data_IF_144744626327
#
_entry.id   IF_144744626327
#
_cell.length_a   1.000
_cell.length_b   1.000
_cell.length_c   1.000
_cell.angle_alpha   90.00
_cell.angle_beta   90.00
_cell.angle_gamma   90.00
#
_symmetry.space_group_name_H-M   'P 1'
#
loop_
_entity.id
_entity.type
_entity.pdbx_description
1 polymer ?
#
# COMPACT_ATOMS: atom_id res chain seq x y z
N UNK A 1 25.94 -11.11 -37.64
CA UNK A 1 27.73 -11.62 -37.46
C UNK A 1 28.86 -10.10 -37.58
N UNK A 2 29.71 -9.88 -37.27
CA UNK A 2 30.18 -10.92 -36.04
C UNK A 2 30.48 -9.65 -34.84
N UNK A 3 30.82 -9.68 -33.71
CA UNK A 3 32.52 -10.29 -32.87
C UNK A 3 33.42 -9.06 -33.02
N UNK A 4 33.50 -8.56 -32.16
CA UNK A 4 35.21 -8.75 -31.45
C UNK A 4 35.60 -8.03 -30.04
N UNK A 5 35.70 -9.38 -29.28
CA UNK A 5 36.48 -8.76 -27.89
C UNK A 5 38.24 -9.01 -28.37
N UNK A 6 38.98 -9.35 -27.50
CA UNK A 6 38.94 -7.98 -26.75
C UNK A 6 40.61 -7.46 -27.10
N UNK A 7 42.12 -6.65 -26.45
CA UNK A 7 42.75 -7.88 -25.89
C UNK A 7 43.40 -7.24 -24.08
N UNK A 8 43.86 -7.99 -23.43
CA UNK A 8 44.84 -8.06 -22.27
C UNK A 8 45.84 -7.42 -22.84
N UNK A 9 46.24 -6.40 -21.73
CA UNK A 9 48.34 -6.61 -21.79
C UNK A 9 48.56 -6.40 -20.12
N UNK A 10 49.14 -7.71 -19.21
CA UNK A 10 50.41 -7.50 -18.56
C UNK A 10 51.42 -7.44 -18.96
N UNK A 11 53.05 -7.84 -18.56
CA UNK A 11 53.17 -7.20 -17.64
C UNK A 11 54.94 -6.51 -17.29
N UNK A 12 55.16 -6.05 -16.26
CA UNK A 12 56.41 -6.13 -16.22
C UNK A 12 57.59 -5.51 -14.89
N UNK A 13 57.82 -6.00 -14.20
CA UNK A 13 59.28 -5.53 -13.52
C UNK A 13 60.03 -5.54 -14.21
N UNK A 14 60.99 -5.03 -13.16
CA UNK A 14 62.58 -5.41 -12.97
C UNK A 14 63.04 -4.82 -11.72
N UNK A 15 63.68 -5.33 -11.01
CA UNK A 15 64.68 -5.12 -9.84
C UNK A 15 65.87 -5.80 -10.73
N UNK A 16 67.48 -5.40 -10.51
CA UNK A 16 67.67 -5.25 -9.02
C UNK A 16 68.89 -4.06 -9.42
N UNK A 17 68.94 -3.79 -7.87
CA UNK A 17 70.99 -3.85 -7.16
C UNK A 17 71.53 -2.35 -6.96
N UNK A 18 71.75 -2.91 -5.36
CA UNK A 18 72.95 -2.91 -4.52
C UNK A 18 73.85 -1.50 -4.99
N UNK A 19 73.98 -1.11 -3.54
CA UNK A 19 75.62 -0.99 -2.72
C UNK A 19 75.44 -0.26 -1.22
N UNK A 20 75.69 -0.53 -0.39
CA UNK A 20 76.66 -0.39 0.50
C UNK A 20 77.26 0.96 0.92
N UNK A 21 76.71 1.06 1.96
CA UNK A 21 78.19 1.76 3.00
C UNK A 21 77.45 2.21 4.28
N UNK A 22 77.92 1.86 5.60
CA UNK A 22 77.91 2.27 7.00
C UNK A 22 79.28 2.80 7.33
N UNK A 23 79.04 4.45 8.11
CA UNK A 23 79.59 3.77 9.55
C UNK A 23 78.32 4.28 10.43
N UNK A 24 78.01 3.72 11.83
CA UNK A 24 78.19 3.87 12.60
C UNK A 24 78.38 4.91 13.38
N UNK A 25 78.10 6.06 14.32
CA UNK A 25 78.16 6.34 16.27
C UNK A 25 76.68 6.69 16.72
N UNK A 26 76.44 5.60 17.34
CA UNK A 26 75.98 6.12 18.67
C UNK A 26 75.84 7.05 19.05
N UNK A 27 74.25 7.22 19.63
CA UNK A 27 74.12 7.85 20.85
C UNK A 27 72.88 7.81 21.65
N UNK A 28 72.47 6.85 22.38
CA UNK A 28 71.54 6.95 23.27
C UNK A 28 70.79 7.56 24.07
N UNK A 29 69.91 8.40 25.05
CA UNK A 29 68.63 7.53 25.36
C UNK A 29 67.77 8.39 24.92
N UNK A 30 66.40 8.00 24.50
CA UNK A 30 65.36 8.64 24.64
C UNK A 30 64.30 7.67 24.01
N UNK A 31 64.27 6.86 24.90
CA UNK A 31 63.00 5.81 24.89
C UNK A 31 62.28 5.47 25.67
N UNK A 32 61.69 6.52 26.44
CA UNK A 32 60.88 6.25 27.48
C UNK A 32 59.22 6.93 27.55
N UNK A 33 59.28 8.46 26.73
CA UNK A 33 58.67 9.44 26.43
C UNK A 33 57.13 9.03 25.56
N UNK A 34 57.70 8.71 24.08
CA UNK A 34 57.06 7.61 23.19
C UNK A 34 56.44 7.03 23.16
N UNK A 35 56.44 6.21 24.43
CA UNK A 35 55.24 4.81 24.57
C UNK A 35 54.29 5.02 25.43
N UNK A 36 54.32 5.69 26.43
CA UNK A 36 53.18 6.47 27.05
C UNK A 36 52.02 7.32 26.42
N UNK A 37 52.01 8.34 25.32
CA UNK A 37 51.66 8.85 24.77
C UNK A 37 50.98 7.96 23.48
N UNK A 38 51.66 6.70 23.04
CA UNK A 38 51.07 5.76 22.09
C UNK A 38 49.84 4.98 22.61
N UNK A 39 50.15 4.70 23.71
CA UNK A 39 49.50 3.95 24.65
C UNK A 39 48.06 4.35 25.31
N UNK A 40 48.10 6.10 25.40
CA UNK A 40 47.01 6.72 25.54
C UNK A 40 46.40 7.45 24.53
N UNK A 41 47.42 7.46 23.38
CA UNK A 41 46.52 8.02 21.83
C UNK A 41 45.12 6.45 21.52
N UNK A 42 45.97 5.43 21.65
CA UNK A 42 45.72 4.18 21.18
C UNK A 42 44.02 3.95 21.82
N UNK A 43 44.22 3.98 23.63
CA UNK A 43 43.42 4.09 24.39
C UNK A 43 42.11 5.00 23.88
N UNK A 44 42.40 6.10 23.46
CA UNK A 44 41.49 7.10 23.25
C UNK A 44 40.84 7.24 21.91
N UNK A 45 41.68 6.55 20.99
CA UNK A 45 41.05 6.11 19.84
C UNK A 45 39.93 4.20 19.59
N UNK A 46 40.19 3.80 20.65
CA UNK A 46 39.13 2.64 21.16
C UNK A 46 38.31 3.15 21.84
N UNK A 47 38.17 4.16 22.64
CA UNK A 47 37.27 4.74 23.36
C UNK A 47 36.16 5.29 23.12
N UNK A 48 36.71 6.51 21.36
CA UNK A 48 36.02 7.20 20.30
C UNK A 48 35.31 5.86 19.51
N UNK A 49 35.92 4.79 19.34
CA UNK A 49 35.51 3.71 18.31
C UNK A 49 34.16 3.21 18.79
N UNK A 50 34.54 2.87 19.95
CA UNK A 50 33.61 2.18 21.12
C UNK A 50 32.11 3.30 20.71
N UNK A 51 32.19 4.39 21.47
CA UNK A 51 31.24 5.16 21.75
C UNK A 51 30.54 5.69 20.23
N UNK A 52 31.56 5.37 19.38
CA UNK A 52 30.59 5.49 17.62
C UNK A 52 29.69 4.41 17.45
N UNK A 53 30.93 3.21 17.65
CA UNK A 53 29.92 1.62 17.70
C UNK A 53 28.55 1.91 18.75
N UNK A 54 28.69 2.07 19.90
CA UNK A 54 27.39 2.23 20.35
C UNK A 54 26.22 3.48 19.85
N UNK A 55 26.76 4.36 19.24
CA UNK A 55 25.75 5.23 18.87
C UNK A 55 24.75 4.93 17.08
N UNK A 56 25.97 3.99 16.48
CA UNK A 56 25.26 3.34 15.29
C UNK A 56 24.38 2.06 15.95
N UNK A 57 24.51 1.42 16.56
CA UNK A 57 23.41 0.60 17.26
C UNK A 57 22.39 1.11 18.16
N UNK A 58 22.46 1.85 18.38
CA UNK A 58 21.06 2.57 18.88
C UNK A 58 20.88 3.12 17.84
N UNK A 59 21.32 3.84 16.69
CA UNK A 59 20.73 4.09 15.79
C UNK A 59 19.97 3.51 14.93
N UNK A 60 20.46 1.93 14.78
CA UNK A 60 20.16 1.32 13.80
C UNK A 60 19.11 0.51 14.67
N UNK A 61 19.02 0.65 16.00
CA UNK A 61 17.86 -0.09 17.02
C UNK A 61 16.78 1.04 16.49
N UNK A 62 16.63 2.44 16.61
CA UNK A 62 15.50 3.30 16.30
C UNK A 62 15.09 3.14 14.96
N UNK A 63 15.82 2.99 14.18
CA UNK A 63 15.79 2.59 12.42
C UNK A 63 14.50 1.27 12.72
N UNK A 64 15.54 0.16 12.88
CA UNK A 64 14.56 -1.07 12.94
C UNK A 64 12.93 -1.22 13.68
N UNK A 65 12.83 0.06 15.43
CA UNK A 65 11.06 -0.06 15.44
C UNK A 65 10.28 0.82 14.80
N UNK A 66 11.48 1.83 14.48
CA UNK A 66 10.27 2.65 13.32
C UNK A 66 9.79 1.78 12.23
N UNK A 67 10.82 1.30 11.14
CA UNK A 67 10.02 0.38 10.14
C UNK A 67 9.49 -0.47 10.63
N UNK A 68 9.45 -1.35 11.93
CA UNK A 68 8.50 -2.47 12.30
C UNK A 68 7.13 -1.66 12.29
N UNK A 69 7.30 -0.41 13.36
CA UNK A 69 6.14 0.01 13.77
C UNK A 69 5.07 0.38 12.54
N UNK A 70 6.07 1.42 11.48
CA UNK A 70 5.36 1.54 9.94
C UNK A 70 4.69 0.24 9.64
N UNK A 71 5.43 -0.99 9.37
CA UNK A 71 4.89 -1.90 8.99
C UNK A 71 3.54 -2.52 9.65
N UNK A 72 3.68 -2.47 11.23
CA UNK A 72 2.20 -2.94 11.55
C UNK A 72 1.35 -1.76 11.34
N UNK A 73 1.78 -1.04 11.29
CA UNK A 73 0.88 0.33 11.38
C UNK A 73 -0.13 0.09 9.59
N UNK A 74 0.69 0.03 8.59
CA UNK A 74 0.39 -0.42 7.41
C UNK A 74 -0.27 -1.99 7.16
N UNK A 75 -0.36 -2.76 7.91
CA UNK A 75 -0.84 -4.13 7.79
C UNK A 75 -1.85 -3.61 8.78
N UNK A 76 -2.50 -3.43 9.99
CA UNK A 76 -3.66 -2.99 10.64
C UNK A 76 -4.44 -2.14 9.35
N UNK A 77 -4.19 -0.72 8.80
CA UNK A 77 -4.75 -0.44 7.83
C UNK A 77 -5.16 -0.98 6.46
N UNK A 78 -4.68 -2.11 6.05
CA UNK A 78 -4.84 -3.55 4.98
C UNK A 78 -5.99 -3.76 5.45
N UNK A 79 -5.97 -4.60 7.00
CA UNK A 79 -6.94 -5.49 7.49
C UNK A 79 -8.06 -4.59 7.44
N UNK A 80 -8.29 -3.30 8.33
CA UNK A 80 -9.75 -2.20 8.37
C UNK A 80 -9.88 -2.38 6.69
N UNK A 81 -9.13 -1.89 5.74
CA UNK A 81 -10.33 -1.66 4.47
C UNK A 81 -10.50 -2.76 3.97
N UNK A 82 -9.61 -3.86 4.08
CA UNK A 82 -10.50 -5.47 3.88
C UNK A 82 -11.78 -5.72 4.48
N UNK A 83 -11.73 -4.93 5.83
CA UNK A 83 -13.05 -5.40 6.58
C UNK A 83 -14.35 -4.52 6.09
N UNK A 84 -13.77 -3.48 5.63
CA UNK A 84 -14.70 -2.13 5.16
C UNK A 84 -14.94 -2.91 3.94
N UNK A 85 -14.42 -3.03 3.19
CA UNK A 85 -14.74 -3.29 1.50
C UNK A 85 -15.58 -4.74 1.28
N UNK A 86 -14.92 -5.85 2.59
CA UNK A 86 -16.49 -6.94 2.75
C UNK A 86 -17.67 -6.25 3.40
N UNK A 87 -17.75 -5.75 4.08
CA UNK A 87 -19.01 -5.07 4.81
C UNK A 87 -20.20 -4.41 3.46
N UNK A 88 -19.23 -3.35 2.67
CA UNK A 88 -19.93 -2.66 1.22
C UNK A 88 -20.34 -3.84 0.55
N UNK A 89 -19.75 -4.58 0.69
CA UNK A 89 -20.02 -5.81 -0.77
C UNK A 89 -21.16 -6.16 -0.20
N UNK A 90 -21.42 -6.94 1.20
CA UNK A 90 -22.31 -7.25 2.15
C UNK A 90 -23.67 -6.51 1.41
N UNK A 91 -23.25 -5.67 2.30
CA UNK A 91 -25.14 -4.34 2.00
C UNK A 91 -25.32 -4.30 0.47
N UNK A 92 -24.76 -4.12 -0.05
CA UNK A 92 -24.89 -4.14 -1.78
C UNK A 92 -24.93 -5.46 -2.51
N UNK A 93 -24.90 -6.39 -1.39
CA UNK A 93 -25.75 -8.05 -2.08
C UNK A 93 -27.02 -7.36 -1.85
N UNK A 94 -27.12 -7.42 -0.56
CA UNK A 94 -28.62 -7.12 0.30
C UNK A 94 -29.81 -5.93 -0.42
N UNK A 95 -29.22 -4.66 -0.66
CA UNK A 95 -29.64 -4.11 -1.64
C UNK A 95 -30.03 -4.44 -3.04
N UNK A 96 -29.27 -5.77 -3.51
CA UNK A 96 -29.58 -6.49 -4.82
C UNK A 96 -31.07 -7.06 -5.20
N UNK A 97 -30.79 -7.84 -3.79
CA UNK A 97 -31.57 -8.49 -3.20
C UNK A 97 -33.13 -8.32 -2.79
N UNK A 98 -33.21 -7.15 -2.48
CA UNK A 98 -34.22 -6.60 -1.80
C UNK A 98 -35.16 -5.66 -2.99
N UNK A 99 -34.15 -5.49 -4.31
CA UNK A 99 -34.75 -5.04 -5.21
C UNK A 99 -35.27 -5.75 -6.21
N UNK A 100 -34.62 -6.89 -6.15
CA UNK A 100 -35.15 -8.00 -6.99
C UNK A 100 -36.15 -8.69 -6.29
N UNK A 101 -36.27 -8.96 -5.08
CA UNK A 101 -37.64 -9.70 -4.74
C UNK A 101 -39.06 -8.07 -5.13
N UNK A 102 -38.58 -7.03 -5.03
CA UNK A 102 -39.51 -6.11 -4.96
C UNK A 102 -39.86 -5.60 -6.71
N UNK A 103 -38.96 -6.57 -7.55
CA UNK A 103 -39.37 -6.13 -8.96
C UNK A 103 -40.24 -7.42 -9.84
N UNK A 104 -41.00 -6.44 -10.61
CA UNK A 104 -42.27 -7.07 -11.20
C UNK A 104 -41.93 -7.28 -12.83
N UNK A 105 -41.25 -7.85 -13.69
CA UNK A 105 -40.74 -7.91 -14.50
C UNK A 105 -41.73 -7.59 -15.92
N UNK A 106 -41.23 -6.73 -16.83
CA UNK A 106 -42.55 -6.37 -17.49
C UNK A 106 -42.23 -7.25 -18.71
N UNK A 107 -43.28 -7.58 -19.36
CA UNK A 107 -43.12 -8.57 -20.94
C UNK A 107 -42.11 -8.20 -22.01
N UNK A 108 -41.98 -6.35 -21.68
CA UNK A 108 -40.96 -5.86 -22.83
C UNK A 108 -39.28 -6.24 -22.20
N UNK A 109 -39.44 -6.91 -21.22
CA UNK A 109 -37.71 -7.01 -20.10
C UNK A 109 -37.40 -7.74 -21.28
N UNK A 110 -35.74 -7.64 -21.86
CA UNK A 110 -35.17 -9.26 -22.57
C UNK A 110 -33.85 -8.62 -21.88
N UNK A 111 -32.95 -9.90 -22.38
CA UNK A 111 -32.02 -10.18 -21.90
C UNK A 111 -30.87 -9.02 -22.70
N UNK A 112 -29.78 -8.50 -22.03
CA UNK A 112 -28.99 -7.64 -22.92
C UNK A 112 -29.39 -6.10 -22.41
N UNK A 113 -30.62 -5.95 -22.04
CA UNK A 113 -31.12 -4.64 -21.72
C UNK A 113 -30.29 -3.98 -20.04
N UNK A 114 -30.35 -2.79 -19.89
CA UNK A 114 -29.54 -2.55 -18.70
C UNK A 114 -30.15 -1.06 -18.61
N UNK A 115 -30.22 -0.68 -17.53
CA UNK A 115 -30.90 0.53 -16.86
C UNK A 115 -30.00 1.33 -15.35
N UNK A 116 -28.97 2.42 -15.51
CA UNK A 116 -28.66 3.09 -14.92
C UNK A 116 -29.47 3.83 -13.89
N UNK A 117 -29.18 4.03 -12.23
CA UNK A 117 -29.82 4.61 -11.76
C UNK A 117 -28.80 5.32 -10.75
N UNK A 118 -29.24 6.58 -10.38
CA UNK A 118 -28.81 7.29 -9.12
C UNK A 118 -29.49 6.86 -8.38
N UNK A 119 -28.92 6.77 -6.74
CA UNK A 119 -30.44 6.72 -5.66
C UNK A 119 -29.66 7.12 -4.58
N UNK A 120 -30.05 7.80 -4.28
CA UNK A 120 -29.87 8.64 -2.87
C UNK A 120 -30.74 8.30 -1.52
N UNK A 121 -29.79 7.81 -0.38
CA UNK A 121 -30.30 7.62 0.72
C UNK A 121 -30.30 8.31 2.18
N UNK A 122 -30.86 8.50 2.69
CA UNK A 122 -30.86 8.92 4.44
C UNK A 122 -30.02 7.92 5.36
N UNK A 123 -29.29 8.34 6.23
CA UNK A 123 -28.47 7.05 7.24
C UNK A 123 -29.49 6.23 7.47
N UNK A 124 -30.65 6.49 7.61
CA UNK A 124 -31.86 5.27 7.90
C UNK A 124 -31.77 4.54 7.14
N UNK A 125 -31.19 4.82 5.85
CA UNK A 125 -31.14 3.38 4.62
C UNK A 125 -32.55 3.51 4.22
N UNK A 126 -33.24 4.70 4.06
CA UNK A 126 -34.52 5.26 3.21
C UNK A 126 -34.29 5.78 2.07
N UNK A 127 -34.68 5.13 1.08
CA UNK A 127 -34.47 5.84 -0.27
C UNK A 127 -35.06 7.72 -0.10
N UNK A 128 -34.03 8.24 -0.54
CA UNK A 128 -34.58 10.04 -0.66
C UNK A 128 -35.11 10.46 -2.60
N UNK A 129 -34.00 9.78 -3.10
CA UNK A 129 -34.46 9.65 -4.48
C UNK A 129 -33.94 9.08 -5.48
N UNK A 130 -34.36 8.79 -6.81
CA UNK A 130 -34.39 7.65 -7.67
C UNK A 130 -34.63 8.83 -9.19
N UNK A 131 -33.39 8.51 -9.43
CA UNK A 131 -32.94 8.98 -11.27
C UNK A 131 -32.06 8.57 -11.69
N UNK A 132 -33.05 7.90 -12.97
CA UNK A 132 -32.78 7.53 -14.48
C UNK A 132 -31.83 8.36 -15.07
N UNK A 133 -29.89 7.77 -15.21
CA UNK A 133 -29.16 8.09 -15.61
C UNK A 133 -28.86 7.47 -17.30
N UNK A 134 -28.72 6.53 -17.55
CA UNK A 134 -29.11 5.91 -18.54
C UNK A 134 -30.22 5.07 -18.71
N UNK A 135 -30.97 4.96 -19.51
CA UNK A 135 -32.01 4.62 -20.59
C UNK A 135 -31.60 2.96 -20.59
N UNK A 136 -32.12 2.07 -20.38
CA UNK A 136 -32.53 0.80 -21.24
C UNK A 136 -32.67 0.74 -22.76
N UNK A 137 -33.08 1.73 -23.22
CA UNK A 137 -34.36 1.88 -24.76
C UNK A 137 -35.82 1.50 -24.23
N UNK A 138 -36.24 0.79 -23.48
CA UNK A 138 -37.53 0.79 -23.25
C UNK A 138 -38.13 0.94 -22.11
N UNK A 139 -38.99 2.40 -21.82
CA UNK A 139 -39.46 2.71 -21.12
C UNK A 139 -40.52 2.00 -20.12
N UNK A 140 -40.78 0.69 -20.65
CA UNK A 140 -41.48 0.34 -19.39
C UNK A 140 -40.72 -0.67 -18.62
N UNK A 141 -39.75 -1.15 -19.01
CA UNK A 141 -38.51 -1.80 -18.14
C UNK A 141 -37.82 -0.62 -17.28
N UNK A 142 -37.68 0.50 -17.94
CA UNK A 142 -37.22 1.68 -16.80
C UNK A 142 -38.02 1.92 -16.08
N UNK A 143 -39.34 2.25 -15.89
CA UNK A 143 -40.11 2.45 -14.83
C UNK A 143 -40.50 1.17 -14.06
N UNK A 144 -40.30 -0.06 -14.61
CA UNK A 144 -40.45 -1.17 -13.89
C UNK A 144 -39.36 -1.54 -12.89
N UNK A 145 -38.47 -1.01 -13.38
CA UNK A 145 -36.94 -1.03 -12.46
C UNK A 145 -36.88 0.36 -11.20
N UNK A 146 -37.28 1.70 -11.62
CA UNK A 146 -37.60 2.28 -10.79
C UNK A 146 -38.56 2.10 -9.58
N UNK A 147 -39.68 1.60 -10.03
CA UNK A 147 -40.42 1.23 -9.17
C UNK A 147 -40.68 0.27 -8.06
N UNK A 148 -39.66 -0.67 -8.37
CA UNK A 148 -39.00 -1.72 -7.72
C UNK A 148 -37.57 -1.07 -6.55
N UNK A 149 -37.30 -0.03 -7.12
CA UNK A 149 -36.56 0.46 -5.88
C UNK A 149 -37.02 1.61 -5.49
N UNK A 150 -38.19 2.05 -5.59
CA UNK A 150 -38.34 2.81 -4.75
C UNK A 150 -39.70 1.92 -3.92
N UNK A 151 -40.30 0.85 -4.16
CA UNK A 151 -41.18 -0.25 -3.29
C UNK A 151 -40.27 -0.63 -2.63
N UNK A 152 -38.65 -1.06 -2.54
CA UNK A 152 -38.01 -1.41 -1.28
C UNK A 152 -38.25 -0.10 0.11
N UNK A 153 -38.07 1.25 -0.30
CA UNK A 153 -38.65 2.08 0.40
C UNK A 153 -37.43 2.30 1.62
N UNK A 154 -36.79 0.94 2.06
CA UNK A 154 -35.74 1.06 3.26
C UNK A 154 -34.94 0.42 2.72
N UNK A 155 -33.84 0.48 2.53
CA UNK A 155 -32.23 -0.66 2.44
C UNK A 155 -31.53 -0.81 3.96
N UNK A 156 -30.93 -1.91 4.30
CA UNK A 156 -30.06 -2.36 5.01
C UNK A 156 -28.49 -1.61 4.61
N UNK A 157 -27.96 -0.52 5.76
CA UNK A 157 -26.95 0.11 5.07
C UNK A 157 -26.07 -0.01 7.25
N UNK A 158 -24.67 0.46 6.45
CA UNK A 158 -23.82 0.24 7.68
C UNK A 158 -24.07 1.27 8.61
N UNK A 159 -23.86 1.05 9.63
CA UNK A 159 -24.29 2.09 11.16
C UNK A 159 -22.88 2.77 11.56
N UNK A 160 -22.04 2.78 10.31
CA UNK A 160 -21.01 3.33 10.79
C UNK A 160 -20.95 4.95 9.21
N UNK A 161 -21.22 5.90 10.25
CA UNK A 161 -21.92 7.24 8.93
C UNK A 161 -20.44 7.31 7.34
N UNK A 162 -19.41 7.39 8.45
CA UNK A 162 -18.16 7.07 7.27
C UNK A 162 -18.19 6.29 5.86
N UNK A 163 -18.99 5.33 6.48
CA UNK A 163 -18.70 4.22 5.59
C UNK A 163 -20.14 4.03 4.74
N UNK A 164 -21.01 4.90 5.51
CA UNK A 164 -22.39 5.03 4.64
C UNK A 164 -21.91 6.19 3.62
N UNK A 165 -21.54 7.42 4.19
CA UNK A 165 -21.01 8.79 3.49
C UNK A 165 -20.18 8.56 2.18
N UNK A 166 -19.42 7.52 2.24
CA UNK A 166 -18.82 6.71 0.63
C UNK A 166 -19.25 6.23 0.06
N UNK A 167 -19.73 5.71 0.57
CA UNK A 167 -20.62 4.43 -0.35
C UNK A 167 -22.71 4.56 -0.52
N UNK A 168 -22.76 4.77 -0.11
CA UNK A 168 -24.08 4.67 0.29
C UNK A 168 -25.02 5.89 0.50
N UNK A 169 -24.68 6.86 0.75
CA UNK A 169 -25.73 8.39 0.86
C UNK A 169 -25.87 8.36 -1.13
N UNK A 170 -25.09 8.38 -1.61
CA UNK A 170 -25.03 8.60 -3.02
C UNK A 170 -24.69 7.40 -3.96
N UNK A 171 -25.52 6.21 -4.61
CA UNK A 171 -24.74 5.24 -5.25
C UNK A 171 -25.22 4.93 -6.52
N UNK A 172 -24.59 4.50 -7.83
CA UNK A 172 -25.03 3.89 -9.13
C UNK A 172 -25.78 2.60 -8.99
N UNK A 173 -26.51 2.53 -9.16
CA UNK A 173 -27.18 1.56 -9.60
C UNK A 173 -27.41 0.61 -11.01
N UNK A 174 -26.94 -0.45 -11.43
CA UNK A 174 -26.71 -0.87 -12.75
C UNK A 174 -27.64 -2.08 -12.56
N UNK A 175 -29.15 -2.06 -12.97
CA UNK A 175 -30.30 -2.91 -13.22
C UNK A 175 -30.67 -3.62 -14.62
N UNK A 176 -29.44 -4.75 -14.44
CA UNK A 176 -30.36 -5.71 -15.41
C UNK A 176 -31.03 -7.24 -15.44
N UNK A 177 -32.43 -7.51 -16.55
CA UNK A 177 -32.99 -8.39 -16.07
C UNK A 177 -32.27 -9.85 -16.10
N UNK A 178 -30.75 -10.13 -16.11
CA UNK A 178 -30.44 -11.28 -15.82
C UNK A 178 -30.15 -11.32 -14.89
N UNK A 179 -29.69 -10.53 -14.27
CA UNK A 179 -28.97 -10.11 -12.37
C UNK A 179 -30.08 -11.07 -11.42
N UNK A 180 -31.31 -10.28 -11.97
CA UNK A 180 -32.42 -10.33 -10.87
C UNK A 180 -33.35 -12.07 -11.29
N UNK A 181 -32.85 -12.64 -11.95
CA UNK A 181 -33.73 -13.64 -12.57
C UNK A 181 -33.08 -15.32 -11.60
N UNK A 182 -31.90 -15.19 -10.63
CA UNK A 182 -31.48 -16.48 -10.06
C UNK A 182 -32.39 -16.35 -8.85
#
# INVERSE_FOLDING_TARGET
>A
KPAQKPPSVKPSAPKPAVARTTPVVENTPQVKETQSDTAEAERQRKALAEEQRRERLAALGELADDSLQRSLDAEAEQMLEGENLQEVQSYQAGIYDLVRKNWSRPPSARNGMQARFVVELIPTGEVLSVALVDSSGSGSFDRSAEQAIRRARRFDVPQDNGLFEANFRRFYFLFRPEDLLR
#
